data_IF_552705703882
#
_entry.id   IF_552705703882
#
_cell.length_a   1.000
_cell.length_b   1.000
_cell.length_c   1.000
_cell.angle_alpha   90.00
_cell.angle_beta   90.00
_cell.angle_gamma   90.00
#
_symmetry.space_group_name_H-M   'P 1'
#
loop_
_entity.id
_entity.type
_entity.pdbx_description
1 polymer ?
#
# COMPACT_ATOMS: atom_id res chain seq x y z
N UNK A 1 11.66 9.25 26.06
CA UNK A 1 10.65 9.34 24.94
C UNK A 1 10.22 7.64 25.08
N UNK A 2 9.00 6.60 25.25
CA UNK A 2 8.92 5.88 24.97
C UNK A 2 8.45 5.08 23.06
N UNK A 3 9.73 4.58 23.09
CA UNK A 3 9.40 3.83 21.47
C UNK A 3 7.71 2.96 21.29
N UNK A 4 7.47 3.47 20.31
CA UNK A 4 6.22 2.46 19.96
C UNK A 4 6.74 0.81 19.88
N UNK A 5 5.60 0.43 20.40
CA UNK A 5 5.98 -1.47 19.46
C UNK A 5 6.46 -1.72 18.60
N UNK A 6 6.90 -2.59 18.58
CA UNK A 6 7.39 -2.68 16.84
C UNK A 6 6.21 -3.63 16.15
N UNK A 7 5.83 -2.79 15.15
CA UNK A 7 4.37 -3.36 14.04
C UNK A 7 4.41 -5.14 13.65
N UNK A 8 5.60 -5.52 14.03
CA UNK A 8 6.04 -6.76 13.65
C UNK A 8 6.29 -7.25 12.18
N UNK A 9 5.96 -6.39 10.81
CA UNK A 9 6.20 -6.31 9.91
C UNK A 9 7.59 -5.79 9.32
N UNK A 10 7.98 -6.82 8.70
CA UNK A 10 9.79 -6.65 8.21
C UNK A 10 9.74 -6.88 6.44
N UNK A 11 10.70 -5.92 6.33
CA UNK A 11 10.74 -5.64 4.48
C UNK A 11 11.69 -7.47 4.03
N UNK A 12 10.83 -8.23 3.13
CA UNK A 12 11.91 -9.08 2.88
C UNK A 12 12.89 -8.28 1.64
N UNK A 13 13.24 -9.36 1.09
CA UNK A 13 14.38 -8.93 -0.02
C UNK A 13 13.66 -8.02 -1.62
N UNK A 14 12.79 -8.78 -1.28
CA UNK A 14 11.62 -8.06 -2.52
C UNK A 14 11.21 -7.03 -2.59
N UNK A 15 10.53 -6.54 -0.97
CA UNK A 15 10.05 -5.77 -0.57
C UNK A 15 11.48 -4.39 -1.02
N UNK A 16 12.77 -4.60 -0.66
CA UNK A 16 14.04 -3.91 -0.58
C UNK A 16 14.29 -3.33 -1.42
N UNK A 17 13.38 -4.18 -3.00
CA UNK A 17 13.85 -3.79 -4.09
C UNK A 17 13.36 -3.07 -4.50
N UNK A 18 11.71 -3.42 -4.57
CA UNK A 18 10.72 -2.65 -4.90
C UNK A 18 11.04 -1.40 -3.98
N UNK A 19 11.13 -1.45 -2.86
CA UNK A 19 11.22 -0.34 -2.01
C UNK A 19 12.15 1.39 -2.49
N UNK A 20 13.72 0.78 -3.06
CA UNK A 20 14.88 1.29 -3.79
C UNK A 20 14.09 1.35 -4.96
N UNK A 21 13.27 0.97 -5.80
CA UNK A 21 13.00 1.09 -7.12
C UNK A 21 12.28 2.53 -6.94
N UNK A 22 11.05 2.50 -5.91
CA UNK A 22 10.27 3.41 -5.59
C UNK A 22 10.96 4.74 -5.24
N UNK A 23 12.22 4.65 -4.22
CA UNK A 23 12.97 5.46 -3.72
C UNK A 23 13.93 6.16 -4.90
N UNK A 24 14.75 5.89 -6.13
CA UNK A 24 15.24 5.91 -7.16
C UNK A 24 14.36 6.37 -8.32
N UNK A 25 12.87 6.16 -8.19
CA UNK A 25 11.94 7.17 -9.15
C UNK A 25 11.46 8.41 -8.41
N UNK A 26 11.77 8.84 -6.87
CA UNK A 26 11.93 10.02 -6.36
C UNK A 26 10.75 9.95 -5.00
N UNK A 27 9.92 8.80 -5.09
CA UNK A 27 8.81 8.75 -3.90
C UNK A 27 9.39 9.13 -2.45
N UNK A 28 8.39 9.61 -2.00
CA UNK A 28 8.96 10.12 -0.78
C UNK A 28 8.54 8.79 0.20
N UNK A 29 9.70 9.03 1.29
CA UNK A 29 10.02 8.33 1.72
C UNK A 29 9.08 7.46 2.94
N UNK A 30 8.21 8.56 3.16
CA UNK A 30 7.23 8.43 4.05
C UNK A 30 5.73 7.53 3.36
N UNK A 31 5.86 7.86 2.55
CA UNK A 31 4.50 6.97 1.38
C UNK A 31 5.25 5.67 1.01
N UNK A 32 6.41 5.67 1.02
CA UNK A 32 6.92 4.45 0.90
C UNK A 32 6.48 3.18 2.07
N UNK A 33 6.89 4.26 3.61
CA UNK A 33 6.86 3.26 4.45
C UNK A 33 5.66 3.25 4.52
N UNK A 34 4.58 3.89 4.46
CA UNK A 34 2.90 3.72 4.17
C UNK A 34 2.54 2.10 3.32
N UNK A 35 2.77 2.44 2.17
CA UNK A 35 2.58 1.37 0.92
C UNK A 35 3.30 0.06 1.74
N UNK A 36 4.80 -0.30 2.62
CA UNK A 36 5.01 -1.55 2.85
C UNK A 36 4.22 -1.90 4.40
N UNK A 37 3.48 -0.28 5.00
CA UNK A 37 3.44 -0.64 6.33
C UNK A 37 4.58 -1.04 7.14
N UNK A 38 5.68 -0.11 7.21
CA UNK A 38 6.69 -0.36 8.03
C UNK A 38 6.49 0.93 9.05
N UNK A 39 7.50 1.20 9.89
CA UNK A 39 8.14 2.08 10.26
C UNK A 39 8.79 3.39 9.23
N UNK A 40 9.12 4.55 9.15
CA UNK A 40 9.98 5.41 8.59
C UNK A 40 11.39 5.09 8.66
N UNK A 41 11.69 5.08 9.53
CA UNK A 41 13.17 4.48 9.98
C UNK A 41 13.86 3.64 9.18
N UNK A 42 12.99 2.26 8.93
CA UNK A 42 12.95 1.35 8.19
C UNK A 42 13.67 1.48 6.28
N UNK A 43 12.84 2.70 5.90
CA UNK A 43 13.12 2.91 4.66
C UNK A 43 14.00 3.74 4.37
N UNK A 44 14.43 4.75 5.40
CA UNK A 44 15.94 5.49 5.63
C UNK A 44 16.94 4.55 5.79
N UNK A 45 16.48 3.33 6.67
CA UNK A 45 18.30 2.65 6.06
C UNK A 45 18.22 1.95 4.83
N UNK A 46 16.83 1.61 4.32
CA UNK A 46 17.24 1.25 3.20
C UNK A 46 17.87 2.13 1.76
N UNK A 47 17.01 3.63 2.10
CA UNK A 47 18.04 4.83 1.44
C UNK A 47 19.56 5.28 2.03
N UNK A 48 20.23 4.78 3.22
CA UNK A 48 21.54 4.99 3.34
C UNK A 48 22.15 3.51 3.32
N UNK A 49 21.80 2.51 2.67
CA UNK A 49 22.30 1.50 2.28
C UNK A 49 22.88 0.66 3.50
N UNK A 50 22.17 0.74 4.74
CA UNK A 50 22.43 -0.34 5.95
C UNK A 50 21.76 -1.07 5.78
N UNK A 51 20.88 -1.40 4.97
CA UNK A 51 20.25 -2.59 5.05
C UNK A 51 20.04 -3.18 3.77
N UNK A 52 20.00 -4.16 3.17
CA UNK A 52 19.72 -4.88 2.14
C UNK A 52 20.74 -4.60 1.16
N UNK A 53 22.29 -3.95 1.54
CA UNK A 53 22.99 -3.96 0.28
C UNK A 53 23.38 -4.25 -1.09
N UNK A 54 23.30 -5.34 -1.15
CA UNK A 54 22.94 -6.30 -2.39
C UNK A 54 21.79 -6.42 -3.01
N UNK A 55 20.65 -6.41 -2.70
CA UNK A 55 19.74 -6.11 -3.68
C UNK A 55 19.68 -4.97 -4.18
N UNK A 56 19.25 -5.59 -5.55
CA UNK A 56 19.04 -4.35 -6.84
C UNK A 56 18.20 -3.54 -6.33
N UNK A 57 17.59 -2.50 -7.02
CA UNK A 57 16.25 -1.22 -7.31
C UNK A 57 15.27 -2.62 -8.79
N UNK A 58 13.87 -2.36 -7.81
CA UNK A 58 13.12 -3.12 -9.14
C UNK A 58 13.10 -2.01 -10.27
N UNK A 59 12.73 -2.98 -11.43
CA UNK A 59 12.65 -1.78 -12.61
C UNK A 59 11.82 -1.35 -12.60
N UNK A 60 10.98 -0.26 -13.44
CA UNK A 60 9.84 0.93 -13.59
C UNK A 60 8.93 0.17 -13.77
N UNK A 61 9.02 -0.75 -14.23
CA UNK A 61 7.67 -1.52 -14.63
C UNK A 61 7.06 -2.74 -13.51
N UNK A 62 7.91 -3.24 -12.80
CA UNK A 62 7.53 -3.72 -11.13
C UNK A 62 6.98 -2.85 -10.52
N UNK A 63 7.38 -1.88 -10.27
CA UNK A 63 7.14 -1.03 -9.40
C UNK A 63 5.65 -0.80 -9.31
N UNK A 64 5.02 -0.51 -7.97
CA UNK A 64 3.87 0.21 -7.84
C UNK A 64 3.01 1.79 -8.42
N UNK A 65 2.75 2.34 -9.25
CA UNK A 65 1.76 3.22 -9.44
C UNK A 65 2.68 4.36 -8.39
N UNK A 66 3.13 5.37 -8.72
CA UNK A 66 3.66 6.27 -8.40
C UNK A 66 2.48 7.04 -7.33
N UNK A 67 2.83 7.83 -6.09
CA UNK A 67 1.92 8.04 -5.36
C UNK A 67 1.27 9.14 -5.75
N UNK A 68 0.72 9.68 -4.52
CA UNK A 68 0.51 9.50 -3.03
C UNK A 68 0.21 8.04 -2.55
N UNK A 69 0.69 7.28 -1.66
CA UNK A 69 0.27 6.21 -1.01
C UNK A 69 -0.59 6.31 -0.03
N UNK A 70 -1.84 5.83 -0.13
CA UNK A 70 -2.89 6.29 0.83
C UNK A 70 -2.94 6.19 2.15
N UNK A 71 -2.81 6.76 3.02
CA UNK A 71 -2.91 7.10 4.17
C UNK A 71 -4.07 6.36 5.31
N UNK A 72 -4.23 5.76 6.34
CA UNK A 72 -5.32 4.54 6.86
C UNK A 72 -6.83 6.03 6.50
N UNK A 73 -6.63 7.22 6.08
CA UNK A 73 -8.37 7.34 5.77
C UNK A 73 -8.66 7.41 4.20
N UNK A 74 -7.53 6.94 3.64
CA UNK A 74 -7.84 6.69 2.11
C UNK A 74 -8.26 5.16 2.32
N UNK A 75 -8.12 4.63 2.83
CA UNK A 75 -8.47 2.93 3.25
C UNK A 75 -9.66 3.05 4.02
N UNK A 76 -10.02 3.84 4.73
CA UNK A 76 -12.00 4.02 4.87
C UNK A 76 -12.67 4.48 3.62
N UNK A 77 -11.64 5.11 3.20
CA UNK A 77 -12.56 5.60 1.91
C UNK A 77 -12.96 4.37 0.56
N UNK A 78 -11.60 3.39 0.43
CA UNK A 78 -11.87 2.50 -0.23
C UNK A 78 -12.97 1.36 0.40
N UNK A 79 -13.18 1.33 1.25
CA UNK A 79 -14.09 0.80 2.20
C UNK A 79 -15.32 1.17 2.01
N UNK A 80 -15.57 2.71 2.12
CA UNK A 80 -16.80 3.36 2.03
C UNK A 80 -17.34 2.86 0.47
N UNK A 81 -15.98 2.88 -0.48
CA UNK A 81 -16.49 2.85 -1.65
C UNK A 81 -17.40 1.44 -2.25
N UNK A 82 -16.80 0.21 -1.39
CA UNK A 82 -16.45 -1.07 -1.61
C UNK A 82 -17.98 -0.82 -0.71
N UNK A 83 -18.55 -0.59 0.37
CA UNK A 83 -19.46 -0.92 0.64
C UNK A 83 -21.29 -0.04 -0.12
N UNK A 84 -21.13 0.72 -0.86
CA UNK A 84 -21.70 1.83 -1.81
C UNK A 84 -21.83 1.07 -3.05
N UNK A 85 -21.00 0.06 -3.53
CA UNK A 85 -20.63 -0.51 -5.12
C UNK A 85 -21.81 -1.95 -4.18
N UNK A 86 -21.19 -2.40 -2.65
CA UNK A 86 -22.30 -3.77 -3.24
C UNK A 86 -23.23 -3.41 -2.93
N UNK A 87 -24.22 -2.14 -2.04
CA UNK A 87 -25.57 -1.90 -2.07
C UNK A 87 -25.96 -1.71 -3.24
N UNK A 88 -25.34 -1.09 -4.36
CA UNK A 88 -25.89 -0.69 -5.75
C UNK A 88 -26.53 -2.03 -6.21
N UNK A 89 -25.42 -3.04 -6.18
CA UNK A 89 -25.66 -4.45 -6.56
C UNK A 89 -26.52 -5.10 -5.76
N UNK A 90 -26.91 -5.16 -4.45
CA UNK A 90 -28.08 -5.60 -4.10
C UNK A 90 -29.39 -5.13 -4.46
N UNK A 91 -29.70 -3.60 -4.62
CA UNK A 91 -30.62 -3.19 -4.89
C UNK A 91 -31.14 -3.79 -6.74
N UNK A 92 -30.09 -3.42 -7.35
CA UNK A 92 -29.92 -4.12 -8.49
C UNK A 92 -30.61 -5.41 -8.94
N UNK A 93 -30.22 -6.22 -7.56
CA UNK A 93 -30.54 -7.84 -8.05
C UNK A 93 -32.26 -7.53 -7.51
N UNK A 94 -32.54 -6.89 -6.16
CA UNK A 94 -33.75 -7.07 -5.84
C UNK A 94 -34.65 -6.50 -7.28
N UNK A 95 -34.37 -5.53 -7.96
CA UNK A 95 -35.17 -5.15 -9.08
C UNK A 95 -35.36 -5.97 -10.24
N UNK A 96 -34.35 -7.03 -10.22
CA UNK A 96 -33.99 -8.20 -11.57
C UNK A 96 -34.81 -8.76 -10.54
N UNK A 97 -34.99 -9.44 -10.04
CA UNK A 97 -36.20 -10.28 -8.94
C UNK A 97 -37.33 -9.87 -9.43
N UNK A 98 -37.92 -8.82 -8.81
CA UNK A 98 -39.07 -7.95 -8.22
C UNK A 98 -39.80 -8.36 -10.16
N UNK A 99 -38.48 -7.66 -11.20
CA UNK A 99 -39.38 -7.96 -12.36
C UNK A 99 -39.48 -9.14 -13.37
N UNK A 100 -38.96 -10.16 -12.66
CA UNK A 100 -38.92 -11.65 -13.44
C UNK A 100 -39.26 -12.52 -12.57
N UNK A 101 -39.81 -12.46 -11.52
CA UNK A 101 -40.53 -13.30 -10.30
C UNK A 101 -39.79 -14.06 -9.80
N UNK A 102 -38.67 -14.43 -10.00
CA UNK A 102 -37.66 -15.01 -9.15
C UNK A 102 -37.43 -14.74 -7.66
#
# INVERSE_FOLDING_TARGET
MRRAPPSGVQLSQHDAAIAKGMLGRGDRQHDIAAWFGVNGGRIAELANGERFRGVEPAPHDELPPPGPYLPGQSARATLAAIRTARNALDAAERLVRERTGL
#
